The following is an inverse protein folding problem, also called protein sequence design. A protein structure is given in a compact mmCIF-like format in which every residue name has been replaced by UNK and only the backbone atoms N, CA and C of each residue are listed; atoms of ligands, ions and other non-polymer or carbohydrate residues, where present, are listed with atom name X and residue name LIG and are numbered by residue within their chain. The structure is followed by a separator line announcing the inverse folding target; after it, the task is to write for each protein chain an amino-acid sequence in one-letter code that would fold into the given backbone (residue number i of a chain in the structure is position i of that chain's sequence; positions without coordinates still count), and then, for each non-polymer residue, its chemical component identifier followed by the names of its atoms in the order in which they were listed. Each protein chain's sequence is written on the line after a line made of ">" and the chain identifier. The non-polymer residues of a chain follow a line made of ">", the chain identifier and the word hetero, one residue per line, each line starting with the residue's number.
data_IF_433493391196
#
_entry.id   IF_433493391196
#
_cell.length_a   1.000
_cell.length_b   1.000
_cell.length_c   1.000
_cell.angle_alpha   90.00
_cell.angle_beta   90.00
_cell.angle_gamma   90.00
#
_symmetry.space_group_name_H-M   'P 1'
#
loop_
_entity.id
_entity.type
_entity.pdbx_description
1 polymer ?
#
# COMPACT_ATOMS: atom_id res chain seq x y z
N UNK A 1 -16.44 13.87 28.10
CA UNK A 1 -15.53 14.77 27.41
C UNK A 1 -16.53 14.64 26.44
N UNK A 2 -17.37 15.23 24.89
CA UNK A 2 -17.55 14.82 23.96
C UNK A 2 -16.94 15.47 22.82
N UNK A 3 -15.84 14.19 21.84
CA UNK A 3 -15.66 14.79 20.78
C UNK A 3 -16.31 15.37 19.81
N UNK A 4 -16.19 16.32 19.16
CA UNK A 4 -17.15 17.55 18.37
C UNK A 4 -16.32 16.51 16.70
N UNK A 5 -17.42 15.81 16.16
CA UNK A 5 -17.33 15.10 14.68
C UNK A 5 -16.46 16.09 14.06
N UNK A 6 -15.29 15.60 13.39
CA UNK A 6 -14.39 16.30 12.79
C UNK A 6 -14.88 15.90 11.23
N UNK A 7 -14.59 16.73 10.54
CA UNK A 7 -14.60 16.10 8.89
C UNK A 7 -13.77 15.11 8.17
N UNK A 8 -12.69 14.76 9.37
CA UNK A 8 -11.97 13.78 9.33
C UNK A 8 -12.60 12.64 9.95
N UNK A 9 -13.61 12.60 10.50
CA UNK A 9 -14.23 11.21 11.56
C UNK A 9 -15.31 10.74 9.81
N UNK A 10 -14.98 9.73 10.03
CA UNK A 10 -15.55 9.04 8.55
C UNK A 10 -15.48 9.45 6.83
N UNK A 11 -14.41 9.37 7.14
CA UNK A 11 -13.36 9.80 5.84
C UNK A 11 -12.85 7.94 5.95
N UNK A 12 -13.24 7.27 5.19
CA UNK A 12 -12.37 6.36 4.98
C UNK A 12 -11.34 6.53 3.47
N UNK A 13 -10.02 5.91 3.71
CA UNK A 13 -8.89 5.55 3.00
C UNK A 13 -7.30 5.13 3.07
N UNK A 14 -7.66 5.33 4.20
CA UNK A 14 -6.40 4.93 5.15
C UNK A 14 -6.29 3.91 6.00
N UNK A 15 -7.50 3.70 6.33
CA UNK A 15 -7.66 2.15 7.66
C UNK A 15 -9.27 1.95 7.22
N UNK A 16 -9.88 1.07 7.84
CA UNK A 16 -10.81 0.35 7.50
C UNK A 16 -11.28 -0.73 6.65
N UNK A 17 -10.15 -1.60 6.18
CA UNK A 17 -10.28 -2.71 5.73
C UNK A 17 -10.02 -3.46 5.99
N UNK A 18 -11.47 -4.52 6.28
CA UNK A 18 -11.33 -6.28 6.93
C UNK A 18 -11.51 -7.11 5.51
N UNK A 19 -9.95 -7.63 6.05
CA UNK A 19 -10.05 -8.96 5.10
C UNK A 19 -9.51 -9.89 5.95
N UNK A 20 -9.66 -11.01 5.45
CA UNK A 20 -9.06 -12.43 5.45
C UNK A 20 -7.72 -12.90 4.59
N UNK A 21 -6.67 -13.54 5.53
CA UNK A 21 -5.41 -14.32 5.34
C UNK A 21 -5.76 -14.43 3.61
N UNK A 22 -6.84 -15.44 3.61
CA UNK A 22 -6.79 -15.69 2.19
C UNK A 22 -7.21 -14.72 0.98
N UNK A 23 -8.02 -13.40 1.64
CA UNK A 23 -8.15 -12.56 0.90
C UNK A 23 -7.00 -11.80 -0.10
N UNK A 24 -6.03 -11.71 1.41
CA UNK A 24 -4.99 -11.32 0.99
C UNK A 24 -4.07 -11.91 0.28
N UNK A 25 -4.29 -13.19 0.55
CA UNK A 25 -3.21 -13.76 -0.60
C UNK A 25 -4.08 -14.39 -2.04
N UNK A 26 -5.14 -14.14 -2.03
CA UNK A 26 -5.69 -13.64 -3.38
C UNK A 26 -5.37 -12.31 -4.32
N UNK A 27 -5.42 -11.23 -3.40
CA UNK A 27 -4.68 -10.24 -3.71
C UNK A 27 -3.14 -10.21 -4.19
N UNK A 28 -2.39 -10.33 -3.39
CA UNK A 28 -0.97 -10.94 -3.77
C UNK A 28 -1.04 -11.48 -5.33
N UNK A 29 -1.84 -12.98 -5.28
CA UNK A 29 -1.41 -13.55 -6.69
C UNK A 29 -1.85 -12.67 -7.80
N UNK A 30 -3.28 -11.84 -7.81
CA UNK A 30 -3.99 -10.85 -8.25
C UNK A 30 -3.37 -9.72 -9.06
N UNK A 31 -1.91 -8.86 -8.20
CA UNK A 31 -1.23 -8.25 -8.55
C UNK A 31 -0.39 -8.54 -9.22
N UNK A 32 0.41 -10.13 -9.20
CA UNK A 32 1.21 -10.77 -10.76
C UNK A 32 0.40 -10.76 -11.89
N UNK A 33 -0.69 -10.93 -12.07
CA UNK A 33 -2.04 -11.24 -12.98
C UNK A 33 -1.63 -10.32 -13.76
N UNK A 34 -1.83 -10.39 -15.11
CA UNK A 34 -1.50 -9.32 -15.82
C UNK A 34 -3.05 -8.48 -16.57
N UNK A 35 -3.71 -9.34 -16.24
CA UNK A 35 -5.14 -9.34 -16.55
C UNK A 35 -6.32 -8.11 -15.68
N UNK A 36 -5.60 -7.72 -14.25
CA UNK A 36 -6.11 -7.48 -12.98
C UNK A 36 -5.96 -6.78 -12.65
N UNK A 37 -4.70 -5.18 -13.39
CA UNK A 37 -4.43 -4.16 -13.76
C UNK A 37 -4.65 -3.68 -15.05
N UNK A 38 -4.91 -2.59 -15.34
CA UNK A 38 -4.35 -1.66 -16.58
C UNK A 38 -3.12 -1.55 -16.48
N UNK A 39 -1.92 -1.93 -17.45
CA UNK A 39 -0.76 -2.36 -17.62
C UNK A 39 -0.11 -1.21 -17.33
N UNK A 40 -0.93 0.40 -17.81
CA UNK A 40 -0.17 1.67 -17.05
C UNK A 40 -0.03 1.88 -15.91
N UNK A 41 -1.43 1.60 -14.97
CA UNK A 41 -1.56 1.67 -13.45
C UNK A 41 -0.98 0.51 -13.32
N UNK A 42 -0.47 -0.37 -13.05
CA UNK A 42 0.41 -0.81 -13.22
C UNK A 42 1.83 -0.73 -12.95
N UNK A 43 2.64 0.00 -13.90
CA UNK A 43 3.62 0.69 -14.21
C UNK A 43 3.87 2.26 -13.13
N UNK A 44 2.63 2.50 -12.66
CA UNK A 44 2.58 3.63 -11.72
C UNK A 44 2.85 3.23 -10.38
N UNK A 45 2.40 2.46 -9.72
CA UNK A 45 2.53 1.74 -8.79
C UNK A 45 3.83 1.36 -8.46
N UNK A 46 4.26 0.95 -9.27
CA UNK A 46 5.98 0.49 -9.83
C UNK A 46 7.02 1.61 -9.58
N UNK A 47 6.38 2.89 -9.49
CA UNK A 47 7.20 4.23 -9.82
C UNK A 47 7.38 4.73 -8.76
N UNK A 48 8.28 5.38 -8.25
CA UNK A 48 8.50 5.79 -7.05
C UNK A 48 8.25 7.63 -7.81
N UNK A 49 7.24 8.20 -6.63
CA UNK A 49 7.18 9.82 -7.26
C UNK A 49 7.72 10.70 -5.86
N UNK A 50 8.26 10.18 -4.33
CA UNK A 50 8.84 10.91 -3.63
C UNK A 50 10.67 11.38 -3.65
N UNK A 51 11.01 12.00 -4.78
CA UNK A 51 12.48 12.55 -4.92
C UNK A 51 12.61 13.55 -4.43
N UNK A 52 11.63 13.98 -3.30
CA UNK A 52 12.22 14.78 -2.51
C UNK A 52 13.55 15.15 -1.82
N UNK A 53 13.87 13.96 -1.51
CA UNK A 53 15.53 14.36 -0.69
C UNK A 53 16.45 12.52 -1.11
N UNK A 54 17.61 12.89 -1.24
CA UNK A 54 18.16 12.00 -1.47
C UNK A 54 18.36 10.76 -0.78
N UNK A 55 17.84 9.93 -1.38
CA UNK A 55 17.70 8.13 -0.92
C UNK A 55 17.36 7.15 -1.38
N UNK A 56 17.77 5.69 -0.38
CA UNK A 56 17.06 4.58 -1.23
C UNK A 56 15.41 4.54 -1.16
N UNK A 57 15.00 5.11 0.17
CA UNK A 57 13.09 4.65 0.76
C UNK A 57 12.47 6.13 -0.28
N UNK A 58 12.19 5.64 -1.42
CA UNK A 58 10.80 5.98 -1.96
C UNK A 58 9.65 5.74 -1.89
N UNK A 59 8.36 6.29 -2.00
CA UNK A 59 6.59 5.87 -2.06
C UNK A 59 6.54 5.93 -3.25
N UNK A 60 5.37 4.80 -4.22
CA UNK A 60 4.73 4.96 -5.16
C UNK A 60 3.49 5.20 -4.65
N UNK A 61 2.62 4.75 -5.85
CA UNK A 61 1.04 5.13 -5.68
C UNK A 61 0.50 3.95 -4.04
N UNK A 62 0.53 4.41 -3.06
CA UNK A 62 0.23 3.27 -1.93
C UNK A 62 1.24 2.06 -1.58
N UNK A 63 2.68 2.26 -1.90
CA UNK A 63 3.86 1.12 -1.91
C UNK A 63 4.94 1.70 -1.35
N UNK A 64 5.37 1.20 -0.49
CA UNK A 64 6.98 1.50 -0.17
C UNK A 64 7.92 1.13 -1.53
N UNK A 65 8.81 1.69 -1.95
CA UNK A 65 9.56 1.07 -2.92
C UNK A 65 10.97 1.75 -2.15
N UNK A 66 11.93 0.83 -2.44
CA UNK A 66 13.40 0.40 -1.78
C UNK A 66 14.27 1.00 -2.84
N UNK A 67 14.73 1.79 -3.77
CA UNK A 67 15.55 2.02 -4.92
C UNK A 67 16.73 1.94 -4.28
N UNK A 68 17.79 0.73 -4.37
CA UNK A 68 19.24 0.49 -4.26
C UNK A 68 19.81 0.89 -5.30
N UNK A 69 20.98 1.58 -4.90
CA UNK A 69 21.88 2.42 -6.20
C UNK A 69 22.71 1.00 -6.73
N UNK A 70 22.68 -0.15 -6.64
CA UNK A 70 23.46 -1.23 -7.35
C UNK A 70 21.80 -1.52 -8.76
N UNK A 71 20.43 -0.82 -8.64
CA UNK A 71 20.17 -1.16 -9.95
C UNK A 71 18.77 -2.40 -9.52
N UNK A 72 18.74 -2.70 -7.72
CA UNK A 72 17.75 -3.91 -7.44
C UNK A 72 16.69 -2.87 -6.76
N UNK A 73 15.43 -3.48 -7.16
CA UNK A 73 14.40 -2.59 -6.08
C UNK A 73 13.40 -3.33 -5.40
N UNK A 74 13.40 -3.00 -4.36
CA UNK A 74 12.35 -3.67 -3.62
C UNK A 74 10.98 -2.96 -3.40
N UNK A 75 9.59 -3.89 -4.11
CA UNK A 75 8.65 -2.98 -3.61
C UNK A 75 7.82 -3.80 -2.57
N UNK A 76 7.24 -3.22 -1.73
CA UNK A 76 6.69 -3.74 -0.72
C UNK A 76 5.40 -3.20 -0.05
N UNK A 77 4.23 -4.16 -0.63
CA UNK A 77 3.51 -3.45 -1.07
C UNK A 77 2.26 -2.89 0.25
N UNK A 78 2.17 -3.74 1.20
CA UNK A 78 1.39 -3.26 2.30
C UNK A 78 2.09 -3.40 3.83
N UNK A 79 2.72 -2.80 4.67
CA UNK A 79 3.06 -3.08 6.21
C UNK A 79 2.08 -1.88 6.91
N UNK A 80 0.60 -2.95 7.72
CA UNK A 80 -0.37 -2.61 8.14
C UNK A 80 0.25 -2.29 9.78
N UNK A 81 0.66 -1.26 10.31
CA UNK A 81 0.66 -1.18 11.75
C UNK A 81 -0.14 -1.83 12.87
N UNK A 82 -1.56 -1.94 12.68
CA UNK A 82 -2.59 -2.26 13.98
C UNK A 82 -2.78 -4.06 13.81
N UNK A 83 -3.18 -4.33 15.07
CA UNK A 83 -2.53 -5.86 15.59
C UNK A 83 -3.83 -6.20 14.84
N UNK A 84 -3.84 -7.58 14.25
CA UNK A 84 -4.86 -8.31 13.17
C UNK A 84 -5.29 -9.31 14.87
N UNK A 85 -6.43 -8.46 14.69
CA UNK A 85 -7.49 -8.94 15.86
C UNK A 85 -8.22 -10.13 15.18
N UNK A 86 -8.07 -11.15 15.34
CA UNK A 86 -8.64 -12.07 14.44
C UNK A 86 -9.79 -12.19 15.41
N UNK A 87 -10.81 -11.73 15.16
CA UNK A 87 -12.47 -12.07 15.48
C UNK A 87 -12.63 -14.00 15.12
N UNK A 88 -12.44 -14.64 16.80
CA UNK A 88 -12.71 -15.12 17.31
C UNK A 88 -14.62 -15.71 17.13
#
# INVERSE_FOLDING_TARGET
>A
MKYAFTFLDGIYGDKNIYSTVKDLFLFDLATYNPNFLNPKLKSEIYKGYSYESKGTRNYGLGIRLIEWENGKNIFIIMAGGTETQVLT
#
